data_IF_153104150048
#
_entry.id   IF_153104150048
#
_cell.length_a   1.000
_cell.length_b   1.000
_cell.length_c   1.000
_cell.angle_alpha   90.00
_cell.angle_beta   90.00
_cell.angle_gamma   90.00
#
_symmetry.space_group_name_H-M   'P 1'
#
loop_
_entity.id
_entity.type
_entity.pdbx_description
1 polymer ?
#
# COMPACT_ATOMS: atom_id res chain seq x y z
N UNK A 1 5.32 17.72 -8.92
CA UNK A 1 6.08 16.39 -8.56
C UNK A 1 5.54 15.32 -8.00
N UNK A 2 5.34 14.11 -8.46
CA UNK A 2 4.42 12.69 -7.80
C UNK A 2 5.51 11.98 -7.29
N UNK A 3 5.43 11.71 -6.02
CA UNK A 3 6.12 11.32 -4.91
C UNK A 3 5.86 9.67 -4.80
N UNK A 4 6.31 8.51 -4.69
CA UNK A 4 6.08 7.25 -4.56
C UNK A 4 6.84 7.21 -3.24
N UNK A 5 5.91 6.32 -2.25
CA UNK A 5 6.41 6.24 -0.55
C UNK A 5 6.30 4.66 -0.84
N UNK A 6 7.05 3.95 0.00
CA UNK A 6 7.02 3.00 0.76
C UNK A 6 7.67 2.97 2.41
N UNK A 7 6.73 3.63 2.91
CA UNK A 7 7.31 2.85 4.64
C UNK A 7 7.60 1.39 5.18
N UNK A 8 8.62 1.20 5.65
CA UNK A 8 9.17 -0.25 6.31
C UNK A 8 10.26 0.01 7.46
N UNK A 9 9.08 0.01 8.32
CA UNK A 9 9.91 -0.33 9.54
C UNK A 9 9.87 -1.48 10.13
N UNK A 10 11.35 -1.43 10.90
CA UNK A 10 11.76 -3.26 11.54
C UNK A 10 11.16 -4.04 12.42
N UNK A 11 10.69 -3.41 13.10
CA UNK A 11 9.91 -3.74 14.15
C UNK A 11 7.94 -4.06 14.06
N UNK A 12 8.54 -5.32 13.31
CA UNK A 12 7.16 -5.87 13.11
C UNK A 12 7.07 -6.58 14.12
N UNK A 13 5.64 -6.64 14.86
CA UNK A 13 5.28 -7.64 16.26
C UNK A 13 4.87 -8.95 15.57
N UNK A 14 4.03 -8.94 15.25
CA UNK A 14 2.98 -10.00 14.23
C UNK A 14 3.99 -11.18 13.52
N UNK A 15 4.45 -10.67 12.62
CA UNK A 15 5.34 -11.89 11.98
C UNK A 15 7.02 -11.03 11.61
N UNK A 16 8.09 -11.36 12.62
CA UNK A 16 9.28 -11.11 12.41
C UNK A 16 9.87 -10.69 11.15
N UNK A 17 10.39 -9.32 10.94
CA UNK A 17 11.13 -9.43 9.90
C UNK A 17 10.30 -9.36 8.89
N UNK A 18 8.93 -8.87 8.28
CA UNK A 18 7.87 -9.11 7.55
C UNK A 18 8.23 -8.38 6.59
N UNK A 19 9.04 -7.51 5.98
CA UNK A 19 9.33 -6.05 4.99
C UNK A 19 10.20 -6.93 4.24
N UNK A 20 11.13 -8.15 4.57
CA UNK A 20 12.27 -8.79 4.16
C UNK A 20 12.31 -10.28 4.14
N UNK A 21 10.84 -10.87 4.59
CA UNK A 21 10.63 -12.29 4.56
C UNK A 21 10.40 -12.80 2.93
N UNK A 22 11.32 -13.78 2.74
CA UNK A 22 10.79 -13.95 1.47
C UNK A 22 9.40 -14.68 0.82
N UNK A 23 8.57 -13.91 0.02
CA UNK A 23 7.79 -14.46 -0.71
C UNK A 23 7.94 -14.80 -2.10
N UNK A 24 7.16 -16.30 -2.12
CA UNK A 24 7.34 -16.58 -3.93
C UNK A 24 9.22 -16.36 -4.30
N UNK A 25 10.12 -16.66 -3.74
CA UNK A 25 11.39 -16.36 -4.03
C UNK A 25 12.35 -15.09 -3.53
N UNK A 26 11.25 -13.85 -3.62
CA UNK A 26 11.73 -12.79 -3.20
C UNK A 26 11.30 -12.09 -1.75
N UNK A 27 11.93 -10.73 -1.13
CA UNK A 27 11.53 -9.75 -0.15
C UNK A 27 10.03 -9.58 -0.34
N UNK A 28 9.37 -9.37 0.70
CA UNK A 28 8.10 -8.97 0.77
C UNK A 28 7.94 -7.58 0.20
N UNK A 29 8.75 -6.60 0.36
CA UNK A 29 9.00 -5.45 -0.30
C UNK A 29 9.31 -5.02 -0.99
N UNK A 30 10.18 -6.11 -1.92
CA UNK A 30 10.67 -6.21 -3.44
C UNK A 30 9.71 -6.01 -4.16
N UNK A 31 8.30 -6.68 -4.36
CA UNK A 31 6.94 -7.02 -4.88
C UNK A 31 6.56 -5.38 -4.96
N UNK A 32 6.73 -4.69 -4.14
CA UNK A 32 6.09 -3.08 -3.88
C UNK A 32 7.43 -2.45 -4.64
N UNK A 33 8.83 -2.30 -4.57
CA UNK A 33 9.91 -1.77 -5.57
C UNK A 33 9.30 -2.02 -7.21
N UNK A 34 9.17 -3.64 -7.16
CA UNK A 34 9.50 -3.39 -8.68
C UNK A 34 7.79 -2.81 -9.34
N UNK A 35 7.05 -3.31 -8.56
CA UNK A 35 5.00 -2.38 -8.64
C UNK A 35 5.75 -0.28 -9.50
N UNK A 36 6.38 0.10 -7.72
CA UNK A 36 6.79 1.66 -8.21
C UNK A 36 7.63 1.58 -9.41
N UNK A 37 8.64 0.72 -9.64
CA UNK A 37 9.77 1.08 -10.74
C UNK A 37 9.52 1.18 -11.90
N UNK A 38 8.18 -0.07 -11.99
CA UNK A 38 7.17 -0.06 -13.06
C UNK A 38 6.30 0.92 -13.42
N UNK A 39 6.02 1.88 -12.57
CA UNK A 39 4.88 2.92 -12.68
C UNK A 39 5.99 4.17 -13.86
N UNK A 40 5.00 4.62 -14.59
CA UNK A 40 5.19 5.92 -15.54
C UNK A 40 4.73 6.65 -15.62
N UNK A 41 4.17 7.04 -14.18
CA UNK A 41 3.68 8.35 -13.69
C UNK A 41 4.40 8.55 -12.70
N UNK A 42 5.31 7.72 -11.13
CA UNK A 42 5.95 8.18 -10.26
C UNK A 42 7.40 9.15 -11.34
N UNK A 43 6.99 10.17 -10.36
CA UNK A 43 8.57 11.17 -10.80
C UNK A 43 9.50 10.32 -9.96
N UNK A 44 9.42 9.93 -8.86
CA UNK A 44 10.94 9.71 -7.79
C UNK A 44 9.98 8.75 -7.07
N UNK A 45 10.40 7.29 -6.66
CA UNK A 45 10.02 6.68 -5.49
C UNK A 45 11.09 6.61 -4.93
N UNK A 46 11.24 6.56 -3.14
CA UNK A 46 11.70 6.36 -2.01
C UNK A 46 11.09 5.25 -1.06
N UNK A 47 11.75 4.47 -0.07
CA UNK A 47 11.31 3.87 0.86
C UNK A 47 11.87 4.10 2.22
N UNK A 48 10.86 4.42 3.35
CA UNK A 48 11.47 5.28 4.25
C UNK A 48 11.79 4.54 5.44
N UNK A 49 13.27 4.29 5.65
CA UNK A 49 12.96 3.01 6.93
C UNK A 49 14.11 3.48 7.76
N UNK A 50 13.91 2.89 8.95
CA UNK A 50 15.45 2.90 10.01
C UNK A 50 16.06 1.94 10.20
N UNK A 51 15.81 0.50 9.45
CA UNK A 51 16.57 -0.35 9.77
C UNK A 51 17.48 -0.81 8.33
N UNK A 52 18.38 -0.86 8.77
CA UNK A 52 19.51 -0.96 8.16
C UNK A 52 19.60 -2.32 7.06
N UNK A 53 19.17 -3.17 7.48
CA UNK A 53 18.97 -4.64 6.93
C UNK A 53 17.98 -4.32 5.48
N UNK A 54 16.37 -3.80 6.19
CA UNK A 54 15.76 -3.05 5.21
C UNK A 54 16.35 -2.38 4.13
N UNK A 55 17.21 -1.17 4.32
CA UNK A 55 17.76 -0.31 3.85
C UNK A 55 18.12 -1.19 2.85
N UNK A 56 19.36 -1.77 3.19
CA UNK A 56 20.25 -2.81 2.54
C UNK A 56 19.59 -3.61 1.08
N UNK A 57 18.51 -4.49 1.91
CA UNK A 57 16.94 -5.20 0.56
C UNK A 57 16.83 -3.86 -0.33
N UNK A 58 16.03 -3.02 0.46
CA UNK A 58 15.34 -1.66 -0.95
C UNK A 58 16.63 -1.23 -2.08
N UNK A 59 17.66 -0.94 -1.68
CA UNK A 59 18.81 -0.65 -2.67
C UNK A 59 19.38 -1.77 -2.97
N UNK A 60 18.82 -2.86 -2.93
CA UNK A 60 19.72 -4.13 -3.78
C UNK A 60 18.45 -4.40 -4.91
N UNK A 61 16.89 -3.94 -4.45
CA UNK A 61 16.13 -3.91 -5.80
C UNK A 61 15.98 -2.81 -6.16
N UNK A 62 16.50 -1.74 -5.91
CA UNK A 62 16.53 -0.64 -6.68
C UNK A 62 15.85 0.34 -6.56
N UNK A 63 15.44 0.83 -5.12
CA UNK A 63 14.83 1.51 -4.70
C UNK A 63 15.60 2.58 -4.01
N UNK A 64 15.55 3.72 -4.48
CA UNK A 64 16.05 5.53 -2.86
C UNK A 64 16.01 4.71 -1.91
N UNK A 65 16.45 4.82 -1.00
CA UNK A 65 16.23 4.92 0.20
C UNK A 65 16.70 6.27 1.09
N UNK A 66 15.62 6.58 1.90
CA UNK A 66 15.63 7.77 2.80
C UNK A 66 15.74 7.11 4.41
N UNK A 67 16.75 7.69 4.97
CA UNK A 67 16.46 7.21 6.09
C UNK A 67 16.06 7.88 7.22
N UNK A 68 15.05 6.78 8.07
CA UNK A 68 14.17 7.34 8.72
C UNK A 68 14.56 7.64 10.11
N UNK A 69 13.96 8.64 11.21
CA UNK A 69 14.74 9.17 12.23
C UNK A 69 14.14 7.86 13.17
N UNK A 70 14.81 7.37 14.28
CA UNK A 70 14.20 6.40 14.94
C UNK A 70 13.50 6.36 16.10
N UNK A 71 12.99 8.20 15.90
CA UNK A 71 11.67 8.48 17.34
C UNK A 71 10.62 8.41 16.28
N UNK A 72 10.84 7.75 14.60
CA UNK A 72 9.30 7.50 13.90
C UNK A 72 9.01 6.13 13.52
N UNK A 73 9.70 5.09 14.05
CA UNK A 73 9.72 3.88 14.29
C UNK A 73 9.08 3.20 15.71
N UNK A 74 8.67 3.92 16.18
CA UNK A 74 8.15 3.47 17.44
C UNK A 74 6.59 2.76 16.73
N UNK A 75 6.21 1.94 18.01
CA UNK A 75 4.55 1.77 17.81
C UNK A 75 3.49 2.39 17.75
N UNK A 76 3.60 3.37 18.28
CA UNK A 76 3.10 4.66 18.40
C UNK A 76 2.48 6.16 17.46
N UNK A 77 4.05 5.69 16.29
CA UNK A 77 4.15 6.56 15.53
C UNK A 77 3.05 5.86 14.51
N UNK A 78 2.26 7.16 13.70
CA UNK A 78 1.61 7.10 12.76
C UNK A 78 2.14 7.44 11.52
N UNK A 79 1.16 6.69 10.83
CA UNK A 79 1.07 6.48 9.13
C UNK A 79 1.86 8.20 8.26
N UNK A 80 1.11 9.36 8.63
CA UNK A 80 0.97 10.93 9.01
C UNK A 80 2.10 11.19 9.31
N UNK A 81 2.65 10.95 10.37
CA UNK A 81 3.89 11.75 10.97
C UNK A 81 5.08 10.67 10.04
N UNK A 82 4.95 9.35 9.34
CA UNK A 82 6.23 8.83 8.66
C UNK A 82 6.24 9.91 7.17
N UNK A 83 5.43 10.31 7.03
CA UNK A 83 5.14 11.18 5.55
C UNK A 83 5.15 12.32 5.22
N UNK A 84 4.96 13.48 6.37
CA UNK A 84 5.10 14.21 7.22
C UNK A 84 6.55 14.47 7.18
N UNK A 85 7.86 13.52 7.75
CA UNK A 85 8.90 13.76 7.27
C UNK A 85 9.89 13.30 6.19
N UNK A 86 8.86 12.63 4.95
CA UNK A 86 9.41 12.67 4.00
C UNK A 86 9.39 13.42 3.30
N UNK A 87 8.19 14.15 3.68
CA UNK A 87 7.24 15.51 2.51
C UNK A 87 8.33 16.66 3.14
N UNK A 88 9.27 17.11 4.33
CA UNK A 88 9.86 17.93 5.10
C UNK A 88 11.38 17.80 4.21
N UNK A 89 11.65 16.59 3.58
CA UNK A 89 13.11 16.28 2.93
C UNK A 89 13.10 16.29 1.50
N UNK A 90 11.79 16.14 0.75
CA UNK A 90 11.42 15.86 -0.17
C UNK A 90 10.13 16.23 -0.84
N UNK A 91 10.50 17.52 -1.55
CA UNK A 91 8.95 18.04 -2.06
C UNK A 91 8.01 17.50 -3.19
N UNK A 92 7.23 17.28 -3.18
CA UNK A 92 6.40 16.89 -3.55
C UNK A 92 4.70 17.37 -3.81
N UNK A 93 3.88 17.63 -4.89
CA UNK A 93 2.66 17.93 -4.57
C UNK A 93 1.99 17.12 -4.63
N UNK A 94 1.99 15.40 -4.84
CA UNK A 94 1.07 14.52 -5.03
C UNK A 94 1.77 13.01 -4.51
N UNK A 95 1.47 12.61 -3.38
CA UNK A 95 1.90 11.38 -2.74
C UNK A 95 1.23 10.19 -2.97
N UNK A 96 2.29 9.38 -3.43
CA UNK A 96 1.18 7.49 -3.67
C UNK A 96 2.27 7.38 -2.58
N UNK A 97 1.16 6.57 -1.73
CA UNK A 97 1.52 5.80 -0.72
C UNK A 97 1.39 4.21 -1.12
N UNK A 98 2.53 3.16 -1.05
CA UNK A 98 2.31 2.00 -1.24
C UNK A 98 2.95 1.36 -0.42
N UNK A 99 2.26 0.36 0.14
CA UNK A 99 2.00 -0.66 1.67
C UNK A 99 2.84 -1.76 0.94
N UNK A 100 3.97 -1.76 1.56
CA UNK A 100 4.98 -2.92 1.14
C UNK A 100 4.23 -4.64 1.82
N UNK A 101 3.18 -4.38 2.56
CA UNK A 101 1.88 -5.14 2.83
C UNK A 101 1.01 -5.61 2.41
N UNK A 102 1.12 -5.37 1.06
CA UNK A 102 -0.08 -5.58 0.31
C UNK A 102 0.79 -5.69 -1.24
N UNK A 103 1.37 -6.88 -1.20
CA UNK A 103 2.28 -7.65 -2.50
C UNK A 103 1.44 -7.71 -4.15
N UNK A 104 0.47 -8.09 -3.99
CA UNK A 104 -0.45 -8.59 -5.03
C UNK A 104 -0.85 -7.13 -5.85
N UNK A 105 0.19 -6.66 -6.47
CA UNK A 105 -0.51 -5.78 -7.58
C UNK A 105 -0.95 -5.96 -8.92
N UNK A 106 -1.55 -5.21 -9.37
CA UNK A 106 -1.63 -5.70 -10.91
C UNK A 106 -0.64 -5.08 -11.64
N UNK A 107 -0.53 -5.48 -13.24
CA UNK A 107 0.27 -4.40 -14.10
C UNK A 107 -0.18 -3.04 -13.99
N UNK A 108 0.06 -1.91 -13.76
CA UNK A 108 -0.06 -0.39 -14.24
C UNK A 108 -1.29 0.03 -13.44
N UNK A 109 -1.70 -0.78 -12.07
CA UNK A 109 -2.37 -0.21 -10.94
C UNK A 109 -2.21 0.93 -10.59
N UNK A 110 -0.32 1.12 -10.24
CA UNK A 110 -0.60 2.42 -9.76
C UNK A 110 -0.53 3.86 -10.37
N UNK A 111 -0.73 3.50 -12.09
CA UNK A 111 -0.69 4.60 -12.93
C UNK A 111 -2.12 4.81 -13.09
N UNK A 112 -3.03 3.87 -13.29
CA UNK A 112 -4.15 4.21 -13.11
C UNK A 112 -4.91 5.04 -12.34
N UNK A 113 -4.45 4.09 -11.06
CA UNK A 113 -4.52 5.43 -9.80
C UNK A 113 -4.19 6.50 -9.62
N UNK A 114 -2.97 7.07 -9.73
CA UNK A 114 -2.91 8.42 -10.20
C UNK A 114 -3.21 9.29 -12.16
N UNK A 115 -3.80 8.09 -12.52
CA UNK A 115 -5.12 8.96 -13.65
C UNK A 115 -6.13 9.16 -13.28
N UNK A 116 -6.58 8.40 -12.41
CA UNK A 116 -7.67 8.75 -11.96
C UNK A 116 -7.67 9.83 -11.27
N UNK A 117 -6.93 9.65 -10.34
CA UNK A 117 -6.59 10.96 -9.55
C UNK A 117 -6.56 12.31 -9.99
N UNK A 118 -5.67 12.59 -11.20
CA UNK A 118 -5.36 13.36 -11.80
C UNK A 118 -6.82 14.08 -12.54
N UNK A 119 -7.68 12.81 -13.06
CA UNK A 119 -8.95 13.47 -13.76
C UNK A 119 -10.13 13.85 -13.27
N UNK A 120 -10.23 13.32 -11.32
CA UNK A 120 -11.26 13.54 -10.53
C UNK A 120 -10.67 14.97 -9.77
N UNK A 121 -9.42 15.38 -9.44
CA UNK A 121 -9.02 15.97 -8.57
C UNK A 121 -9.37 15.86 -6.93
N UNK A 122 -9.23 14.46 -6.75
CA UNK A 122 -9.84 14.84 -5.33
C UNK A 122 -8.93 15.30 -4.31
N UNK A 123 -9.48 15.51 -2.66
CA UNK A 123 -8.33 15.09 -2.03
C UNK A 123 -7.52 14.37 -1.88
N UNK A 124 -8.23 13.15 -2.10
CA UNK A 124 -7.78 11.78 -1.96
C UNK A 124 -7.74 11.06 -2.80
N UNK A 125 -7.48 9.33 -2.73
CA UNK A 125 -7.91 8.45 -3.54
C UNK A 125 -7.27 7.09 -2.94
N UNK A 126 -8.39 6.11 -2.60
CA UNK A 126 -7.60 5.03 -2.63
C UNK A 126 -8.37 3.55 -2.96
N UNK A 127 -7.60 2.95 -3.22
CA UNK A 127 -7.50 0.93 -3.84
C UNK A 127 -8.38 0.60 -2.93
N UNK A 128 -8.87 -0.41 -3.13
CA UNK A 128 -9.94 -1.47 -2.37
C UNK A 128 -10.71 -2.02 -2.62
N UNK A 129 -11.75 -2.89 -2.12
CA UNK A 129 -13.00 -3.24 -2.16
C UNK A 129 -14.03 -3.07 -0.91
N UNK A 130 -15.67 -3.64 -2.37
CA UNK A 130 -16.40 -3.94 -1.56
C UNK A 130 -16.70 -5.01 -0.37
N UNK A 131 -16.40 -4.57 0.86
CA UNK A 131 -16.92 -5.48 1.79
C UNK A 131 -18.39 -5.68 2.56
N UNK A 132 -18.95 -6.78 2.16
CA UNK A 132 -20.29 -7.28 2.91
C UNK A 132 -20.51 -7.69 4.09
N UNK A 133 -19.32 -7.72 4.76
CA UNK A 133 -19.58 -8.13 6.37
C UNK A 133 -20.12 -6.80 6.87
N UNK A 134 -21.21 -7.58 7.94
CA UNK A 134 -21.86 -6.51 8.99
C UNK A 134 -21.62 -7.39 9.94
N UNK A 135 -21.37 -6.75 11.13
CA UNK A 135 -21.55 -7.31 12.78
C UNK A 135 -22.72 -7.84 13.18
N UNK A 136 -22.39 -8.63 13.74
CA UNK A 136 -23.27 -9.85 14.28
C UNK A 136 -24.60 -8.98 14.94
N UNK A 137 -25.54 -9.03 14.31
CA UNK A 137 -26.76 -8.62 15.11
C UNK A 137 -27.34 -6.92 14.73
N UNK A 138 -26.32 -6.79 13.67
CA UNK A 138 -26.77 -4.89 12.82
C UNK A 138 -27.26 -5.46 11.50
N UNK A 139 -27.94 -4.82 11.36
CA UNK A 139 -28.29 -5.10 9.54
C UNK A 139 -29.96 -5.65 9.56
N UNK A 140 -30.06 -5.50 8.50
CA UNK A 140 -31.89 -6.44 8.50
C UNK A 140 -31.37 -8.02 7.81
N UNK A 141 -32.00 -9.17 8.81
CA UNK A 141 -31.47 -9.94 9.08
C UNK A 141 -31.94 -10.74 8.01
N UNK A 142 -32.64 -10.76 6.77
CA UNK A 142 -33.42 -11.37 5.85
C UNK A 142 -32.82 -10.88 4.79
N UNK A 143 -31.58 -10.23 4.33
CA UNK A 143 -31.12 -10.05 2.95
C UNK A 143 -30.30 -11.48 2.92
N UNK A 144 -30.00 -11.87 0.99
CA UNK A 144 -29.11 -12.60 0.95
C UNK A 144 -27.75 -11.79 0.60
N UNK A 145 -26.56 -12.36 0.97
CA UNK A 145 -25.19 -11.62 1.10
C UNK A 145 -25.07 -10.64 -0.39
N UNK A 146 -25.60 -10.76 -2.05
CA UNK A 146 -25.87 -10.91 -2.67
C UNK A 146 -26.35 -9.48 -2.74
N UNK A 147 -27.51 -9.37 -1.96
CA UNK A 147 -28.21 -8.04 -2.10
C UNK A 147 -27.65 -7.50 -0.61
N UNK A 148 -26.65 -7.36 0.01
CA UNK A 148 -25.99 -6.46 0.77
C UNK A 148 -25.15 -5.79 -0.07
N UNK A 149 -25.54 -4.15 -0.15
CA UNK A 149 -24.68 -3.05 -0.67
C UNK A 149 -23.53 -3.20 -0.75
N UNK A 150 -22.96 -3.62 0.87
CA UNK A 150 -21.69 -3.10 0.78
C UNK A 150 -20.77 -2.20 1.29
N UNK A 151 -19.54 -1.52 1.87
CA UNK A 151 -18.90 -0.38 2.27
C UNK A 151 -17.67 -0.57 1.69
N UNK A 152 -17.15 0.63 0.92
CA UNK A 152 -15.59 0.19 0.48
C UNK A 152 -14.72 0.23 2.02
N UNK A 153 -13.90 -0.55 1.84
CA UNK A 153 -12.79 -0.88 2.55
C UNK A 153 -11.36 -0.60 1.63
N UNK A 154 -10.65 0.44 2.49
CA UNK A 154 -9.18 0.53 1.42
C UNK A 154 -8.51 -1.08 1.71
N UNK A 155 -7.56 -1.26 0.89
CA UNK A 155 -6.46 -2.76 1.28
C UNK A 155 -4.95 -2.49 1.43
N UNK A 156 -4.42 -1.20 1.23
CA UNK A 156 -3.55 -0.74 1.46
C UNK A 156 -2.74 -0.45 0.12
N UNK A 157 -3.18 -1.33 -1.14
CA UNK A 157 -2.18 -1.48 -2.46
C UNK A 157 -1.54 0.18 -2.64
N UNK A 158 -2.20 1.43 -2.75
CA UNK A 158 -2.69 2.13 -3.50
C UNK A 158 -3.01 3.30 -2.48
N UNK A 159 -2.66 4.84 -2.26
CA UNK A 159 -3.24 5.83 -1.44
C UNK A 159 -2.86 7.50 -2.42
N UNK A 160 -3.35 7.69 -3.01
CA UNK A 160 -2.18 9.00 -3.55
C UNK A 160 -3.35 10.23 -2.96
N UNK A 161 -2.64 10.95 -2.71
CA UNK A 161 -3.21 12.30 -1.95
C UNK A 161 -2.42 13.45 -2.03
N UNK A 162 -2.87 14.27 -1.95
CA UNK A 162 -2.65 15.98 -2.02
C UNK A 162 -1.25 15.82 -1.34
N UNK A 163 -0.15 16.32 -1.63
CA UNK A 163 1.05 16.92 -0.70
C UNK A 163 0.59 17.35 0.58
N UNK A 164 -0.42 18.96 0.06
CA UNK A 164 -0.85 19.92 1.01
C UNK A 164 -1.75 19.68 2.16
N UNK A 165 -2.62 18.71 1.70
CA UNK A 165 -3.63 18.06 2.56
C UNK A 165 -2.28 16.74 4.00
N UNK A 166 -1.64 16.53 3.41
CA UNK A 166 -0.73 15.64 4.34
C UNK A 166 0.18 16.54 5.34
N UNK A 167 0.65 17.96 4.79
CA UNK A 167 1.18 19.09 5.20
C UNK A 167 0.18 19.41 6.68
N UNK A 168 -1.26 19.51 6.10
CA UNK A 168 -2.09 20.32 7.12
C UNK A 168 -2.21 19.21 8.49
N UNK A 169 -2.14 18.11 8.08
CA UNK A 169 -1.87 16.92 9.16
C UNK A 169 -3.50 15.84 8.89
N UNK A 170 -4.22 16.33 7.90
CA UNK A 170 -5.22 15.44 7.38
C UNK A 170 -4.49 14.22 6.06
N UNK A 171 -5.53 12.95 6.23
CA UNK A 171 -4.96 11.97 4.92
C UNK A 171 -6.47 11.90 4.04
N UNK A 172 -7.52 12.14 4.35
CA UNK A 172 -8.72 11.40 3.60
C UNK A 172 -8.85 13.11 2.85
N UNK A 173 -9.73 14.43 3.50
CA UNK A 173 -9.96 15.18 3.06
C UNK A 173 -11.58 15.03 3.27
N UNK A 174 -11.89 16.03 2.03
CA UNK A 174 -13.58 16.27 2.04
C UNK A 174 -13.96 15.29 0.93
N UNK A 175 -13.14 15.60 -0.26
CA UNK A 175 -13.41 15.21 -1.61
C UNK A 175 -12.57 13.48 -2.10
N UNK A 176 -13.13 12.40 -1.45
CA UNK A 176 -12.07 11.08 -1.89
C UNK A 176 -13.08 10.17 -2.87
N UNK A 177 -11.93 9.60 -4.15
CA UNK A 177 -12.27 8.71 -4.98
C UNK A 177 -11.48 7.40 -4.58
N UNK A 178 -12.12 6.65 -5.09
CA UNK A 178 -11.86 4.86 -4.90
C UNK A 178 -11.67 4.22 -6.42
N UNK A 179 -10.54 3.02 -6.19
CA UNK A 179 -10.70 2.15 -7.28
C UNK A 179 -11.02 0.93 -6.69
N UNK A 180 -11.83 0.01 -6.74
CA UNK A 180 -12.72 -0.56 -6.59
C UNK A 180 -11.30 -2.02 -7.25
N UNK A 181 -10.94 -3.08 -6.73
CA UNK A 181 -10.23 -3.90 -6.86
C UNK A 181 -10.76 -4.91 -6.77
N UNK A 182 -10.32 -6.13 -7.80
CA UNK A 182 -10.97 -7.80 -7.44
C UNK A 182 -10.18 -8.21 -6.13
N UNK A 183 -10.83 -8.67 -5.30
CA UNK A 183 -11.01 -9.13 -4.01
C UNK A 183 -9.20 -10.26 -3.34
N UNK A 184 -8.93 -10.66 -4.97
CA UNK A 184 -7.50 -11.40 -5.12
C UNK A 184 -6.66 -10.37 -4.91
N UNK A 185 -6.69 -9.46 -4.97
CA UNK A 185 -5.68 -8.21 -5.33
C UNK A 185 -5.84 -7.48 -3.52
N UNK A 186 -6.95 -7.98 -2.53
CA UNK A 186 -7.06 -7.33 -1.36
C UNK A 186 -6.94 -8.20 -0.22
N UNK A 187 -5.02 -8.69 -0.32
CA UNK A 187 -4.51 -8.90 0.85
C UNK A 187 -3.26 -8.01 1.37
N UNK A 188 -3.91 -8.02 2.85
CA UNK A 188 -3.02 -6.99 3.79
C UNK A 188 -2.49 -8.11 4.75
N UNK A 189 -0.88 -8.27 4.81
CA UNK A 189 -0.15 -8.84 5.15
C UNK A 189 -0.01 -8.72 6.58
N UNK A 190 -0.11 -8.81 7.31
CA UNK A 190 -0.32 -8.49 8.68
C UNK A 190 0.01 -9.65 9.61
N UNK A 191 0.13 -10.97 9.46
CA UNK A 191 0.19 -11.95 10.31
C UNK A 191 1.55 -13.06 9.33
N UNK A 192 1.13 -14.32 10.00
CA UNK A 192 1.63 -15.63 9.50
C UNK A 192 0.96 -16.22 8.44
N UNK A 193 -0.92 -15.99 8.88
CA UNK A 193 -1.73 -16.72 7.90
C UNK A 193 -2.12 -15.60 6.89
N UNK A 194 -1.66 -14.31 6.93
CA UNK A 194 -2.11 -13.39 6.05
C UNK A 194 -0.80 -14.00 4.84
N UNK A 195 0.21 -14.27 5.41
CA UNK A 195 1.54 -14.28 4.28
C UNK A 195 1.41 -15.81 3.67
N UNK A 196 0.59 -16.51 4.55
CA UNK A 196 0.43 -17.97 3.67
C UNK A 196 -0.57 -17.56 2.44
N UNK A 197 -1.52 -16.36 2.47
CA UNK A 197 -2.66 -16.52 2.17
C UNK A 197 -2.29 -15.46 0.96
N UNK A 198 -1.39 -14.58 0.87
CA UNK A 198 -0.59 -14.26 -0.21
C UNK A 198 -0.08 -14.85 -1.17
N UNK A 199 1.08 -15.58 -0.29
CA UNK A 199 1.55 -16.83 -0.95
C UNK A 199 1.17 -17.43 -1.80
N UNK A 200 0.06 -18.44 -1.35
CA UNK A 200 -0.83 -19.12 -2.66
C UNK A 200 -1.90 -18.85 -2.94
N UNK A 201 -2.20 -17.08 -3.30
CA UNK A 201 -2.41 -16.71 -4.37
C UNK A 201 -1.31 -15.59 -5.72
N UNK A 202 0.12 -15.54 -5.11
CA UNK A 202 0.76 -14.86 -6.22
C UNK A 202 1.62 -16.71 -6.54
N UNK A 203 1.51 -17.85 -6.10
CA UNK A 203 1.88 -18.89 -7.07
C UNK A 203 0.84 -19.13 -7.92
N UNK A 204 -0.88 -18.85 -7.52
CA UNK A 204 -1.69 -19.09 -8.22
C UNK A 204 -1.21 -18.41 -10.03
N UNK A 205 -1.31 -17.12 -9.16
CA UNK A 205 -0.80 -15.76 -10.28
C UNK A 205 0.17 -16.64 -11.37
N UNK A 206 1.51 -17.01 -10.28
CA UNK A 206 2.72 -17.13 -11.53
C UNK A 206 2.78 -18.03 -12.64
N UNK A 207 1.70 -19.24 -11.93
CA UNK A 207 1.50 -20.50 -13.06
C UNK A 207 0.37 -19.81 -13.80
N UNK A 208 -0.16 -19.52 -14.12
CA UNK A 208 -1.41 -18.81 -15.05
C UNK A 208 -0.84 -18.35 -15.90
N UNK A 209 0.11 -17.12 -15.50
CA UNK A 209 1.24 -16.39 -16.90
C UNK A 209 2.26 -17.27 -17.07
N UNK A 210 2.52 -18.55 -16.64
CA UNK A 210 3.52 -19.44 -17.27
C UNK A 210 2.61 -20.21 -18.32
N UNK A 211 1.78 -20.36 -18.03
CA UNK A 211 0.83 -21.44 -19.24
C UNK A 211 0.31 -20.59 -20.43
N UNK A 212 -0.11 -19.24 -20.42
CA UNK A 212 -0.32 -18.38 -21.40
C UNK A 212 1.01 -17.82 -22.72
#
# INVERSE_FOLDING_TARGET
>A
MILGITPARGGSKRLPRKNIKPLCGKPLLAWTIEAAKASKRLDRYVVSTEDAEIAAVARQWGAEVLDRPAALAGDETTMLSVIQDVLARLPAEIVVLLQATSPIRDEGLIDRCIERFLATQPDSLASGFICKLTPYGSGPRQLRCQDVAGFFCDDGNVYVVQAELIRRGDWVGARIEQVILDRAQNVDVDDAFDFWVAERLMEQRQQCRAGS
#
